data_IF_280277642097
#
_entry.id   IF_280277642097
#
_cell.length_a   1.000
_cell.length_b   1.000
_cell.length_c   1.000
_cell.angle_alpha   90.00
_cell.angle_beta   90.00
_cell.angle_gamma   90.00
#
_symmetry.space_group_name_H-M   'P 1'
#
loop_
_entity.id
_entity.type
_entity.pdbx_description
1 polymer ?
#
# COMPACT_ATOMS: atom_id res chain seq x y z
N UNK A 1 23.55 5.11 -10.98
CA UNK A 1 22.55 5.74 -11.46
C UNK A 1 21.31 5.04 -10.51
N UNK A 2 21.22 5.08 -9.18
CA UNK A 2 20.35 4.28 -8.69
C UNK A 2 19.39 5.56 -7.89
N UNK A 3 19.23 6.70 -8.20
CA UNK A 3 18.37 7.60 -8.20
C UNK A 3 17.14 7.71 -9.54
N UNK A 4 18.32 7.44 -10.49
CA UNK A 4 17.04 7.58 -11.92
C UNK A 4 15.94 6.50 -11.99
N UNK A 5 16.52 4.86 -10.92
CA UNK A 5 15.32 4.18 -11.25
C UNK A 5 14.19 4.24 -10.25
N UNK A 6 14.08 5.26 -9.77
CA UNK A 6 13.62 5.63 -7.86
C UNK A 6 12.56 6.80 -8.75
N UNK A 7 12.70 7.39 -9.89
CA UNK A 7 11.50 8.37 -10.51
C UNK A 7 10.48 7.83 -11.04
N UNK A 8 10.33 6.57 -11.69
CA UNK A 8 9.42 6.01 -12.29
C UNK A 8 8.85 5.04 -11.02
N UNK A 9 8.96 4.80 -10.15
CA UNK A 9 8.32 4.14 -8.92
C UNK A 9 7.44 5.28 -7.88
N UNK A 10 6.43 5.16 -7.76
CA UNK A 10 6.08 6.58 -7.00
C UNK A 10 6.36 6.26 -5.20
N UNK A 11 5.76 7.27 -4.59
CA UNK A 11 6.41 7.18 -2.84
C UNK A 11 5.95 5.71 -2.04
N UNK A 12 7.62 5.33 -1.79
CA UNK A 12 7.62 4.22 -0.99
C UNK A 12 7.67 4.07 0.64
N UNK A 13 7.39 3.25 1.19
CA UNK A 13 7.03 2.82 2.36
C UNK A 13 7.59 1.44 2.71
N UNK A 14 7.91 1.75 4.21
CA UNK A 14 8.85 0.09 4.44
C UNK A 14 8.76 0.63 6.03
N UNK A 15 7.88 -0.38 6.29
CA UNK A 15 7.70 -1.14 7.85
C UNK A 15 9.04 -1.25 8.58
N UNK A 16 9.12 -1.80 9.86
CA UNK A 16 10.04 -2.56 10.90
C UNK A 16 10.04 -4.05 10.54
N UNK A 17 11.73 -4.68 10.40
CA UNK A 17 11.66 -5.83 10.27
C UNK A 17 11.22 -6.10 11.66
N UNK A 18 10.17 -7.54 11.50
CA UNK A 18 10.06 -8.70 12.66
C UNK A 18 10.52 -9.54 12.59
N UNK A 19 12.05 -9.86 13.58
CA UNK A 19 12.69 -11.08 13.23
C UNK A 19 11.77 -12.24 13.91
N UNK A 20 12.25 -13.43 13.01
CA UNK A 20 11.94 -14.62 13.11
C UNK A 20 10.78 -15.33 13.41
N UNK A 21 9.49 -14.58 13.24
CA UNK A 21 7.91 -15.13 12.82
C UNK A 21 7.37 -15.35 11.41
N UNK A 22 7.05 -16.50 11.61
CA UNK A 22 6.29 -17.23 10.21
C UNK A 22 4.67 -16.41 10.34
N UNK A 23 4.02 -15.72 11.22
CA UNK A 23 3.09 -14.60 11.09
C UNK A 23 3.64 -13.64 11.77
N UNK A 24 4.25 -12.41 10.77
CA UNK A 24 4.64 -11.23 11.73
C UNK A 24 3.47 -10.42 11.50
N UNK A 25 3.04 -9.82 12.34
CA UNK A 25 2.03 -8.61 12.99
C UNK A 25 3.28 -7.28 12.86
N UNK A 26 2.47 -5.90 11.98
CA UNK A 26 3.50 -4.79 11.95
C UNK A 26 2.58 -4.53 12.62
N UNK A 27 1.19 -3.81 12.44
CA UNK A 27 0.22 -3.29 12.89
C UNK A 27 0.08 -1.24 12.66
N UNK A 28 1.22 -1.26 11.21
CA UNK A 28 1.81 0.15 11.26
C UNK A 28 0.49 0.41 9.83
N UNK A 29 0.90 2.12 10.10
CA UNK A 29 -0.79 2.58 9.52
C UNK A 29 0.65 3.92 8.24
N UNK A 30 0.09 4.19 7.27
CA UNK A 30 0.44 5.16 6.50
C UNK A 30 -0.44 5.96 6.00
N UNK A 31 -0.19 7.08 5.81
CA UNK A 31 -1.18 8.00 5.55
C UNK A 31 -0.71 8.80 4.33
N UNK A 32 -1.03 8.93 3.22
CA UNK A 32 -0.66 9.39 1.73
C UNK A 32 -2.05 10.35 1.74
N UNK A 33 -1.86 11.45 0.60
CA UNK A 33 -2.55 12.26 -0.27
C UNK A 33 -2.55 11.64 -1.48
N UNK A 34 -3.68 11.10 -1.97
CA UNK A 34 -3.84 10.50 -3.23
C UNK A 34 -4.70 11.67 -4.01
N UNK A 35 -4.01 12.36 -5.24
CA UNK A 35 -4.81 12.66 -6.08
C UNK A 35 -5.82 11.75 -7.10
N UNK A 36 -5.00 11.14 -8.00
CA UNK A 36 -5.45 10.19 -8.82
C UNK A 36 -6.37 8.93 -8.97
N UNK A 37 -7.30 8.37 -8.86
CA UNK A 37 -7.92 7.27 -9.00
C UNK A 37 -7.66 6.10 -9.44
N UNK A 38 -7.03 6.55 -10.43
CA UNK A 38 -6.07 5.21 -11.28
C UNK A 38 -4.78 5.03 -10.44
N UNK A 39 -4.49 5.52 -9.46
CA UNK A 39 -3.04 5.14 -8.39
C UNK A 39 -3.64 3.69 -8.19
N UNK A 40 -2.41 2.76 -8.28
CA UNK A 40 -2.17 1.69 -7.72
C UNK A 40 -1.55 1.36 -6.43
N UNK A 41 -1.47 1.17 -5.49
CA UNK A 41 -1.09 0.78 -4.37
C UNK A 41 -0.16 -0.94 -4.42
N UNK A 42 1.23 -0.74 -4.40
CA UNK A 42 1.85 -1.81 -4.39
C UNK A 42 2.27 -2.97 -3.17
N UNK A 43 1.94 -4.11 -2.25
CA UNK A 43 2.65 -4.48 -1.09
C UNK A 43 3.45 -5.19 -1.41
N UNK A 44 4.92 -5.30 -0.96
CA UNK A 44 5.49 -6.56 -1.45
C UNK A 44 6.52 -6.72 0.07
N UNK A 45 5.96 -8.53 0.09
CA UNK A 45 6.55 -8.71 1.50
C UNK A 45 7.97 -9.59 1.19
N UNK A 46 9.01 -9.31 2.17
CA UNK A 46 10.21 -9.77 1.70
C UNK A 46 11.18 -10.28 2.94
N UNK A 47 11.41 -11.16 2.86
CA UNK A 47 12.34 -11.76 4.22
C UNK A 47 13.64 -11.23 4.09
N UNK A 48 13.77 -10.72 5.69
CA UNK A 48 14.72 -9.80 6.12
C UNK A 48 16.11 -11.08 6.31
N UNK A 49 17.01 -10.72 5.24
CA UNK A 49 18.46 -11.31 5.60
C UNK A 49 19.60 -10.52 5.81
N UNK A 50 19.93 -10.77 6.54
CA UNK A 50 21.45 -10.30 7.12
C UNK A 50 22.38 -10.29 6.71
N UNK A 51 22.69 -11.28 5.46
CA UNK A 51 24.27 -11.49 5.11
C UNK A 51 23.83 -11.44 3.30
N UNK A 52 22.52 -11.55 2.96
CA UNK A 52 22.30 -11.22 1.61
C UNK A 52 21.10 -10.44 0.99
N UNK A 53 20.81 -10.35 -0.18
CA UNK A 53 19.54 -9.10 -0.10
C UNK A 53 18.58 -10.22 0.41
N UNK A 54 17.59 -9.36 0.56
CA UNK A 54 16.16 -9.33 1.28
C UNK A 54 15.76 -10.42 -0.11
N UNK A 55 15.20 -11.94 0.50
CA UNK A 55 14.39 -12.23 -0.78
C UNK A 55 12.52 -11.89 -0.53
N UNK A 56 12.43 -11.92 -1.88
CA UNK A 56 10.61 -11.20 -1.92
C UNK A 56 9.72 -12.24 -1.74
N UNK A 57 9.47 -12.84 -0.99
CA UNK A 57 8.33 -13.68 -0.57
C UNK A 57 6.84 -13.71 -1.32
N UNK A 58 6.42 -12.63 -1.67
CA UNK A 58 5.91 -11.90 -2.95
C UNK A 58 5.22 -10.33 -2.52
N UNK A 59 4.20 -10.36 -3.25
CA UNK A 59 3.39 -8.75 -3.69
C UNK A 59 2.00 -8.77 -4.22
N UNK A 60 1.01 -7.97 -3.55
CA UNK A 60 -0.23 -7.59 -4.37
C UNK A 60 -0.06 -6.60 -4.51
N UNK A 61 -0.93 -5.82 -6.00
CA UNK A 61 -1.72 -4.88 -5.97
C UNK A 61 -3.27 -4.20 -5.57
N UNK A 62 -3.43 -3.30 -5.31
CA UNK A 62 -4.40 -2.81 -4.91
C UNK A 62 -4.93 -1.54 -5.81
N UNK A 63 -5.89 -1.26 -7.10
CA UNK A 63 -6.16 -0.07 -7.49
C UNK A 63 -7.12 0.91 -6.65
N UNK A 64 -7.00 1.77 -6.52
CA UNK A 64 -7.16 3.12 -5.80
C UNK A 64 -9.02 3.08 -5.67
N UNK A 65 -9.19 3.51 -7.11
CA UNK A 65 -10.75 3.67 -8.17
C UNK A 65 -11.21 2.54 -7.27
N UNK A 66 -11.04 1.14 -7.02
CA UNK A 66 -12.00 -0.22 -7.14
C UNK A 66 -12.39 0.19 -5.35
N UNK A 67 -11.33 0.71 -4.78
CA UNK A 67 -11.51 0.75 -3.22
C UNK A 67 -12.55 2.50 -2.77
N UNK A 68 -12.17 3.26 -3.69
CA UNK A 68 -12.83 4.40 -3.65
C UNK A 68 -14.48 4.29 -4.13
N UNK A 69 -14.73 3.62 -5.11
CA UNK A 69 -16.04 3.03 -5.63
C UNK A 69 -17.03 2.12 -4.89
N UNK A 70 -15.78 1.67 -3.41
CA UNK A 70 -16.94 1.21 -2.40
C UNK A 70 -17.43 2.30 -1.09
N UNK A 71 -16.71 3.33 -1.40
CA UNK A 71 -17.03 4.62 -0.29
C UNK A 71 -18.11 5.53 -0.50
N UNK A 72 -19.00 5.82 0.17
CA UNK A 72 -20.15 6.98 0.07
C UNK A 72 -19.27 8.54 0.81
N UNK A 73 -19.22 9.37 -0.12
CA UNK A 73 -18.36 10.75 0.06
C UNK A 73 -18.62 11.64 1.01
N UNK A 74 -18.91 11.23 2.27
CA UNK A 74 -18.67 11.93 3.55
C UNK A 74 -18.53 10.89 4.54
N UNK A 75 -18.28 10.18 4.98
CA UNK A 75 -17.73 8.87 5.66
C UNK A 75 -16.01 8.63 5.53
N UNK A 76 -15.30 8.31 6.81
CA UNK A 76 -14.35 7.63 7.19
C UNK A 76 -14.43 6.06 7.04
N UNK A 77 -13.73 5.40 6.08
CA UNK A 77 -14.14 4.03 5.74
C UNK A 77 -13.11 3.44 5.92
N UNK A 78 -13.29 2.27 6.36
CA UNK A 78 -12.13 1.29 6.66
C UNK A 78 -12.54 0.07 6.21
N UNK A 79 -11.66 -0.49 5.23
CA UNK A 79 -12.16 -1.89 4.39
C UNK A 79 -10.90 -2.92 4.86
N UNK A 80 -11.24 -4.18 5.31
CA UNK A 80 -10.14 -5.14 5.47
C UNK A 80 -10.05 -5.90 4.06
N UNK A 81 -8.70 -6.01 3.72
CA UNK A 81 -8.52 -6.74 2.90
C UNK A 81 -7.12 -8.14 3.43
N UNK A 82 -7.71 -9.20 2.40
CA UNK A 82 -7.12 -10.35 2.94
C UNK A 82 -6.45 -10.70 1.30
N UNK A 83 -4.82 -10.76 1.27
CA UNK A 83 -4.38 -10.54 -0.03
C UNK A 83 -3.50 -12.32 0.03
N UNK A 84 -3.27 -12.67 -0.99
CA UNK A 84 -2.46 -13.70 -1.42
C UNK A 84 -1.60 -13.17 -1.76
N UNK A 85 0.07 -13.21 -1.42
CA UNK A 85 1.10 -12.96 -2.34
C UNK A 85 1.42 -14.16 -3.54
N UNK A 86 1.89 -13.55 -4.69
CA UNK A 86 2.25 -14.01 -5.86
C UNK A 86 3.86 -14.71 -5.14
N UNK A 87 3.53 -15.92 -4.73
CA UNK A 87 4.92 -16.74 -4.19
C UNK A 87 4.99 -18.30 -4.03
N UNK A 88 6.00 -19.07 -3.72
CA UNK A 88 6.00 -20.34 -3.31
C UNK A 88 5.42 -20.43 -1.73
N UNK A 89 4.15 -21.16 -1.73
CA UNK A 89 3.40 -21.45 -0.64
C UNK A 89 1.97 -21.23 -0.53
N UNK A 90 1.66 -20.73 1.12
CA UNK A 90 0.23 -20.55 1.14
C UNK A 90 0.54 -19.38 2.64
N UNK A 91 1.40 -18.32 1.61
CA UNK A 91 1.28 -16.94 2.49
C UNK A 91 0.02 -15.94 2.25
N UNK A 92 -0.36 -15.87 3.55
CA UNK A 92 -1.82 -14.38 3.50
C UNK A 92 -1.61 -13.70 3.92
N UNK A 93 -1.34 -12.55 3.47
CA UNK A 93 -1.62 -11.18 4.12
C UNK A 93 -2.53 -10.41 4.74
N UNK A 94 -2.68 -10.09 5.50
CA UNK A 94 -3.75 -9.43 6.38
C UNK A 94 -3.88 -8.07 6.26
N UNK A 95 -4.26 -7.03 5.25
CA UNK A 95 -4.31 -6.01 5.51
C UNK A 95 -5.06 -4.61 5.92
N UNK A 96 -5.35 -3.80 6.89
CA UNK A 96 -5.95 -2.77 6.92
C UNK A 96 -6.06 -1.71 6.15
N UNK A 97 -7.24 -1.32 4.95
CA UNK A 97 -7.09 -0.17 4.44
C UNK A 97 -8.16 1.03 4.98
N UNK A 98 -7.65 2.07 5.58
CA UNK A 98 -8.44 3.13 6.06
C UNK A 98 -8.42 4.01 4.76
N UNK A 99 -9.51 4.65 4.45
CA UNK A 99 -9.40 5.89 3.26
C UNK A 99 -10.29 7.06 3.78
N UNK A 100 -10.13 8.68 3.70
CA UNK A 100 -10.98 9.35 3.62
C UNK A 100 -10.73 10.00 3.00
N UNK A 101 -12.17 10.42 1.79
CA UNK A 101 -11.91 11.11 1.09
C UNK A 101 -12.29 12.73 1.19
N UNK A 102 -11.25 13.57 0.79
CA UNK A 102 -11.00 15.37 1.15
C UNK A 102 -11.78 16.48 -0.06
N UNK A 103 -13.37 16.24 -0.02
CA UNK A 103 -13.81 16.98 -1.15
C UNK A 103 -13.10 18.25 -2.14
N UNK A 104 -13.13 18.90 -0.52
CA UNK A 104 -11.81 20.23 -0.74
C UNK A 104 -10.73 20.60 -0.92
N UNK A 105 -9.82 20.23 -1.46
CA UNK A 105 -9.06 19.45 -2.34
C UNK A 105 -9.25 19.05 -3.72
N UNK A 106 -10.60 18.58 -4.59
CA UNK A 106 -10.45 18.48 -5.48
C UNK A 106 -11.33 19.32 -6.05
N UNK A 107 -11.90 20.21 -6.15
CA UNK A 107 -12.26 21.34 -6.02
C UNK A 107 -11.13 22.45 -7.10
N UNK A 108 -10.80 22.35 -8.56
CA UNK A 108 -10.06 23.65 -9.00
C UNK A 108 -10.73 24.80 -8.50
N UNK A 109 -9.64 25.72 -7.49
CA UNK A 109 -10.00 27.26 -7.30
C UNK A 109 -10.58 27.28 -8.91
N UNK A 110 -11.34 27.54 -9.21
CA UNK A 110 -12.06 28.91 -10.17
C UNK A 110 -11.08 30.02 -10.04
N UNK A 111 -10.24 30.58 -11.08
CA UNK A 111 -9.49 31.28 -11.14
C UNK A 111 -10.51 32.15 -11.62
N UNK A 112 -10.76 33.45 -10.91
CA UNK A 112 -11.06 34.72 -10.70
C UNK A 112 -10.54 35.73 -12.71
#
# INVERSE_FOLDING_TARGET
NQEEEEEEKGKAYRTAVVKESMRPEWNYTFEESVKDPSTIIQFTLRDWDRLSKDDEIGSFCVQLGEVMRSASMDAEYSQQYTARLTGTGRPKAHVWLKWSYNVHHMTPTASD
#
